data_IF_445943483523
#
_entry.id   IF_445943483523
#
_cell.length_a   1.000
_cell.length_b   1.000
_cell.length_c   1.000
_cell.angle_alpha   90.00
_cell.angle_beta   90.00
_cell.angle_gamma   90.00
#
_symmetry.space_group_name_H-M   'P 1'
#
loop_
_entity.id
_entity.type
_entity.pdbx_description
1 polymer ?
#
# COMPACT_ATOMS: atom_id res chain seq x y z
N UNK A 1 -14.20 -12.91 20.74
CA UNK A 1 -13.90 -13.11 19.48
C UNK A 1 -14.10 -12.03 18.58
N UNK A 2 -12.88 -11.62 18.52
CA UNK A 2 -13.77 -10.11 17.54
C UNK A 2 -13.78 -10.94 15.67
N UNK A 3 -14.20 -10.64 15.28
CA UNK A 3 -14.15 -10.68 13.99
C UNK A 3 -12.92 -10.97 13.24
N UNK A 4 -11.86 -10.67 12.85
CA UNK A 4 -10.40 -10.65 12.60
C UNK A 4 -10.11 -11.73 13.26
N UNK A 5 -10.47 -11.94 14.47
CA UNK A 5 -9.90 -13.09 15.10
C UNK A 5 -10.53 -14.58 14.70
N UNK A 6 -11.37 -14.62 14.27
CA UNK A 6 -11.95 -15.28 13.64
C UNK A 6 -11.69 -16.00 12.17
N UNK A 7 -11.09 -14.75 11.44
CA UNK A 7 -10.44 -14.95 10.29
C UNK A 7 -9.56 -15.96 10.62
N UNK A 8 -8.73 -15.19 11.42
CA UNK A 8 -6.90 -16.00 11.45
C UNK A 8 -7.59 -17.93 12.06
N UNK A 9 -8.54 -17.86 13.00
CA UNK A 9 -8.54 -19.12 12.93
C UNK A 9 -9.24 -20.23 12.31
N UNK A 10 -10.12 -19.90 11.33
CA UNK A 10 -10.95 -20.35 10.48
C UNK A 10 -10.41 -20.81 9.13
N UNK A 11 -9.48 -19.37 8.58
CA UNK A 11 -9.18 -19.75 7.57
C UNK A 11 -7.82 -19.37 7.56
N UNK A 12 -6.93 -18.99 8.60
CA UNK A 12 -5.45 -19.01 8.72
C UNK A 12 -5.35 -17.34 7.87
N UNK A 13 -6.14 -16.47 8.24
CA UNK A 13 -5.60 -15.38 7.19
C UNK A 13 -6.07 -14.15 8.40
N UNK A 14 -4.53 -13.66 8.53
CA UNK A 14 -3.90 -12.06 9.52
C UNK A 14 -4.33 -10.93 8.95
N UNK A 15 -5.26 -10.06 9.30
CA UNK A 15 -5.16 -9.23 9.30
C UNK A 15 -5.20 -8.08 10.16
N UNK A 16 -4.57 -8.75 11.12
CA UNK A 16 -4.01 -7.60 11.74
C UNK A 16 -2.34 -7.68 11.67
N UNK A 17 -1.56 -8.05 11.27
CA UNK A 17 -0.19 -8.22 10.98
C UNK A 17 0.02 -7.72 9.72
N UNK A 18 1.02 -6.99 9.27
CA UNK A 18 0.85 -6.80 8.20
C UNK A 18 2.01 -7.86 7.34
N UNK A 19 1.72 -8.13 6.07
CA UNK A 19 2.46 -9.47 5.78
C UNK A 19 4.18 -8.68 5.39
N UNK A 20 4.26 -7.58 4.94
CA UNK A 20 5.62 -7.11 4.58
C UNK A 20 6.61 -6.57 5.48
N UNK A 21 6.15 -6.08 6.12
CA UNK A 21 7.27 -5.34 7.71
C UNK A 21 6.51 -6.14 9.01
N UNK A 22 5.42 -6.86 9.20
CA UNK A 22 4.75 -7.70 10.34
C UNK A 22 4.56 -6.46 11.46
N UNK A 23 4.13 -5.55 10.95
CA UNK A 23 3.55 -4.31 11.86
C UNK A 23 1.88 -4.20 12.00
N UNK A 24 1.59 -3.66 13.45
CA UNK A 24 -0.17 -4.10 13.36
C UNK A 24 -0.91 -3.44 12.39
N UNK A 25 -1.36 -4.04 12.08
CA UNK A 25 -2.96 -3.37 11.11
C UNK A 25 -4.12 -3.17 11.67
N UNK A 26 -4.78 -2.08 11.13
CA UNK A 26 -6.20 -1.72 11.74
C UNK A 26 -7.21 -1.83 10.69
N UNK A 27 -8.24 -2.37 11.06
CA UNK A 27 -9.32 -2.39 10.00
C UNK A 27 -10.10 -1.18 10.21
N UNK A 28 -9.67 -0.08 9.09
CA UNK A 28 -10.73 0.72 9.07
C UNK A 28 -12.10 1.41 8.25
N UNK A 29 -12.54 0.07 7.64
CA UNK A 29 -14.17 0.11 6.88
C UNK A 29 -13.95 -1.40 6.43
N UNK A 30 -15.27 -1.81 6.06
CA UNK A 30 -16.06 -2.88 5.89
C UNK A 30 -16.63 -2.38 4.29
N UNK A 31 -16.33 -2.67 3.17
CA UNK A 31 -17.41 -2.57 2.18
C UNK A 31 -17.98 -3.62 1.63
N UNK A 32 -19.34 -3.97 1.41
CA UNK A 32 -20.20 -4.69 1.50
C UNK A 32 -21.09 -4.75 -0.10
N UNK A 33 -21.41 -3.22 -0.69
CA UNK A 33 -21.98 -3.64 -1.32
C UNK A 33 -21.95 -3.51 -3.01
N UNK A 34 -21.85 -4.92 -3.41
CA UNK A 34 -21.50 -5.04 -5.03
C UNK A 34 -20.91 -4.49 -5.96
N UNK A 35 -21.92 -3.44 -5.88
CA UNK A 35 -21.39 -2.37 -6.84
C UNK A 35 -20.21 -1.53 -6.28
N UNK A 36 -20.17 -1.30 -5.52
CA UNK A 36 -18.60 -0.71 -4.80
C UNK A 36 -17.29 -1.52 -4.72
N UNK A 37 -17.54 -3.00 -4.65
CA UNK A 37 -16.78 -3.34 -4.84
C UNK A 37 -16.46 -3.96 -6.24
N UNK A 38 -17.12 -3.86 -7.49
CA UNK A 38 -17.34 -4.09 -8.61
C UNK A 38 -16.07 -2.65 -9.22
N UNK A 39 -16.84 -1.53 -8.57
CA UNK A 39 -16.07 -0.58 -9.03
C UNK A 39 -14.40 -0.37 -9.09
N UNK A 40 -14.44 -0.73 -7.45
CA UNK A 40 -12.76 -0.69 -6.64
C UNK A 40 -12.21 -1.55 -7.80
N UNK A 41 -12.79 -3.12 -8.23
CA UNK A 41 -11.77 -4.18 -9.13
C UNK A 41 -11.71 -3.37 -10.67
N UNK A 42 -12.47 -2.98 -11.16
CA UNK A 42 -12.87 -2.14 -12.67
C UNK A 42 -11.27 -1.76 -12.74
N UNK A 43 -11.10 -0.62 -11.25
CA UNK A 43 -10.34 0.48 -11.59
C UNK A 43 -8.89 -0.04 -11.17
N UNK A 44 -8.96 -1.38 -10.10
CA UNK A 44 -7.57 -1.67 -10.05
C UNK A 44 -6.89 -2.44 -11.56
N UNK A 45 -7.60 -3.05 -12.05
CA UNK A 45 -7.34 -4.27 -13.17
C UNK A 45 -6.96 -2.78 -14.60
N UNK A 46 -7.56 -2.06 -14.51
CA UNK A 46 -7.22 -0.80 -15.59
C UNK A 46 -5.44 -0.51 -15.01
N UNK A 47 -5.48 -0.36 -13.65
CA UNK A 47 -4.07 0.42 -13.24
C UNK A 47 -3.14 -0.66 -13.43
N UNK A 48 -3.28 -1.97 -12.95
CA UNK A 48 -2.24 -2.90 -13.34
C UNK A 48 -1.97 -3.02 -15.06
N UNK A 49 -2.93 -3.00 -15.96
CA UNK A 49 -2.57 -2.60 -16.98
C UNK A 49 -1.92 -1.58 -17.69
N UNK A 50 -2.15 -0.55 -17.04
CA UNK A 50 -1.49 0.65 -17.43
C UNK A 50 0.17 0.87 -16.54
N UNK A 51 0.14 -0.17 -15.51
CA UNK A 51 1.41 0.10 -14.61
C UNK A 51 2.43 -1.16 -15.53
N UNK A 52 3.17 -0.39 -16.37
CA UNK A 52 4.18 -0.15 -16.88
C UNK A 52 4.72 -0.09 -15.66
N UNK A 53 5.88 -0.77 -15.02
CA UNK A 53 7.10 -0.32 -14.06
C UNK A 53 7.32 1.02 -14.21
N UNK A 54 6.66 1.80 -13.04
CA UNK A 54 7.24 3.33 -13.26
C UNK A 54 8.55 3.37 -13.22
N UNK A 55 9.71 3.62 -14.24
CA UNK A 55 10.56 3.75 -14.08
C UNK A 55 10.76 5.33 -13.36
N UNK A 56 11.23 4.89 -11.86
CA UNK A 56 11.41 6.57 -10.96
C UNK A 56 12.62 6.85 -12.38
N UNK A 57 12.64 8.12 -12.71
CA UNK A 57 13.49 8.94 -12.98
C UNK A 57 15.16 8.38 -12.45
N UNK A 58 16.08 7.88 -13.08
CA UNK A 58 17.23 7.85 -12.40
C UNK A 58 17.97 8.65 -11.43
N UNK A 59 18.25 8.25 -9.93
CA UNK A 59 18.49 8.97 -9.15
C UNK A 59 19.15 10.66 -9.62
N UNK A 60 18.78 11.46 -9.67
CA UNK A 60 19.45 12.33 -10.05
C UNK A 60 20.40 12.94 -8.37
N UNK A 61 21.73 13.17 -9.07
CA UNK A 61 22.99 13.65 -8.33
C UNK A 61 22.02 15.00 -7.56
N UNK A 62 22.34 15.57 -6.20
CA UNK A 62 22.06 16.50 -5.71
C UNK A 62 22.77 17.76 -7.08
N UNK A 63 22.21 19.22 -6.82
CA UNK A 63 22.61 20.22 -7.37
C UNK A 63 23.80 20.50 -7.29
N UNK A 64 25.19 20.34 -8.08
CA UNK A 64 26.19 20.89 -8.06
C UNK A 64 26.48 22.31 -7.78
N UNK A 65 26.18 22.91 -6.42
CA UNK A 65 26.42 24.58 -6.27
C UNK A 65 25.71 24.58 -5.13
N UNK A 66 26.20 24.45 -3.93
CA UNK A 66 26.11 24.80 -2.42
C UNK A 66 27.90 25.15 -1.82
N UNK A 67 28.41 25.56 -2.46
CA UNK A 67 29.61 25.53 -1.54
C UNK A 67 30.05 25.40 0.01
N UNK A 68 30.21 24.62 -0.01
CA UNK A 68 30.62 23.96 1.61
C UNK A 68 30.95 25.25 2.43
N UNK A 69 30.44 26.26 2.31
CA UNK A 69 30.80 27.60 3.41
C UNK A 69 29.89 28.45 4.01
N UNK A 70 28.66 28.03 3.94
CA UNK A 70 27.17 28.98 4.66
C UNK A 70 27.20 28.01 5.83
N UNK A 71 27.44 27.40 6.75
CA UNK A 71 26.66 27.05 7.72
C UNK A 71 27.70 27.83 8.93
N UNK A 72 28.39 29.07 9.21
CA UNK A 72 29.03 29.09 9.83
C UNK A 72 27.61 29.98 10.71
#
# INVERSE_FOLDING_TARGET
MTWAQRLKRVFNIDIETCSVCGGTMKVIACIEDPVVIKQILDHLEHKAEASEPWALPESRAPPVGLQSGLFD
#
